data_IF_180194373127
#
_entry.id   IF_180194373127
#
_cell.length_a   1.000
_cell.length_b   1.000
_cell.length_c   1.000
_cell.angle_alpha   90.00
_cell.angle_beta   90.00
_cell.angle_gamma   90.00
#
_symmetry.space_group_name_H-M   'P 1'
#
loop_
_entity.id
_entity.type
_entity.pdbx_description
1 polymer ?
#
# COMPACT_ATOMS: atom_id res chain seq x y z
N UNK A 1 17.45 7.54 -25.56
CA UNK A 1 16.37 8.35 -25.13
C UNK A 1 15.50 7.91 -24.03
N UNK A 2 15.60 8.75 -22.92
CA UNK A 2 15.24 8.12 -21.69
C UNK A 2 13.59 7.27 -21.88
N UNK A 3 13.52 6.20 -21.01
CA UNK A 3 12.25 5.66 -21.26
C UNK A 3 11.23 6.63 -20.16
N UNK A 4 10.24 7.16 -20.13
CA UNK A 4 9.03 7.60 -20.22
C UNK A 4 8.69 6.52 -19.11
N UNK A 5 9.46 6.63 -17.72
CA UNK A 5 8.52 6.27 -16.93
C UNK A 5 7.48 6.13 -16.21
N UNK A 6 6.04 5.30 -16.67
CA UNK A 6 5.40 5.80 -15.96
C UNK A 6 5.30 5.81 -14.61
N UNK A 7 4.30 6.47 -13.76
CA UNK A 7 4.45 6.22 -12.53
C UNK A 7 4.51 5.38 -11.61
N UNK A 8 5.43 4.61 -11.58
CA UNK A 8 5.45 3.76 -10.74
C UNK A 8 4.51 2.84 -9.88
N UNK A 9 3.83 1.99 -10.52
CA UNK A 9 2.63 1.64 -9.75
C UNK A 9 3.13 0.37 -8.87
N UNK A 10 2.91 0.90 -7.70
CA UNK A 10 3.39 0.04 -6.58
C UNK A 10 3.83 -1.73 -6.87
N UNK A 11 4.31 -2.54 -6.88
CA UNK A 11 4.42 -3.90 -7.18
C UNK A 11 3.32 -4.34 -6.55
N UNK A 12 3.23 -4.47 -5.20
CA UNK A 12 2.10 -4.94 -4.38
C UNK A 12 2.02 -6.27 -3.91
N UNK A 13 3.30 -6.48 -3.95
CA UNK A 13 3.31 -7.91 -3.43
C UNK A 13 2.85 -8.64 -2.07
N UNK A 14 2.31 -8.07 -1.36
CA UNK A 14 1.48 -8.10 -0.47
C UNK A 14 0.13 -8.33 -0.63
N UNK A 15 -0.19 -7.85 -1.94
CA UNK A 15 -1.60 -8.05 -2.62
C UNK A 15 -2.46 -7.27 -1.52
N UNK A 16 -2.30 -6.09 -1.23
CA UNK A 16 -3.26 -4.82 -0.49
C UNK A 16 -3.79 -3.99 -1.30
N UNK A 17 -3.33 -3.44 -2.65
CA UNK A 17 -4.20 -2.72 -3.23
C UNK A 17 -5.73 -2.68 -3.49
N UNK A 18 -6.18 -1.84 -3.03
CA UNK A 18 -7.87 -2.09 -2.70
C UNK A 18 -8.42 -0.84 -3.63
N UNK A 19 -9.78 -0.80 -4.04
CA UNK A 19 -10.42 0.10 -4.58
C UNK A 19 -11.80 0.66 -3.52
N UNK A 20 -11.54 2.44 -3.01
CA UNK A 20 -12.45 2.64 -2.12
C UNK A 20 -13.43 3.31 -2.91
N UNK A 21 -14.73 2.90 -2.76
CA UNK A 21 -16.01 3.98 -3.41
C UNK A 21 -15.84 4.84 -2.29
N UNK A 22 -16.21 6.28 -2.92
CA UNK A 22 -16.69 7.09 -2.28
C UNK A 22 -18.01 8.09 -2.92
N UNK A 23 -19.23 8.26 -2.31
CA UNK A 23 -20.37 8.24 -3.22
C UNK A 23 -19.57 7.77 -4.78
N UNK A 24 -19.63 8.37 -5.90
CA UNK A 24 -19.29 8.40 -7.46
C UNK A 24 -17.95 8.32 -7.26
N UNK A 25 -16.99 8.40 -6.56
CA UNK A 25 -15.22 8.37 -7.12
C UNK A 25 -15.03 7.40 -6.89
N UNK A 26 -13.94 6.52 -7.28
CA UNK A 26 -13.09 5.32 -6.90
C UNK A 26 -11.83 5.81 -6.87
N UNK A 27 -11.32 5.51 -5.09
CA UNK A 27 -10.06 5.52 -5.15
C UNK A 27 -9.03 4.60 -4.63
N UNK A 28 -8.05 4.87 -5.15
CA UNK A 28 -7.19 3.28 -4.75
C UNK A 28 -6.47 3.42 -3.58
N UNK A 29 -6.83 2.43 -2.82
CA UNK A 29 -5.58 2.27 -1.30
C UNK A 29 -4.84 0.97 -1.71
N UNK A 30 -4.13 1.30 -0.09
CA UNK A 30 -3.76 0.44 -0.22
C UNK A 30 -3.71 -0.01 1.45
N UNK A 31 -4.46 -1.06 1.21
CA UNK A 31 -5.27 -1.82 2.44
C UNK A 31 -4.40 -2.34 3.99
N UNK A 32 -4.00 -1.30 5.02
CA UNK A 32 -3.22 -1.92 6.04
C UNK A 32 -4.20 -2.93 6.87
N UNK A 33 -5.08 -2.84 7.09
CA UNK A 33 -5.84 -4.78 6.81
C UNK A 33 -5.15 -5.96 6.34
N UNK A 34 -5.53 -5.76 5.09
CA UNK A 34 -4.66 -6.91 3.95
C UNK A 34 -3.26 -7.17 4.34
N UNK A 35 -2.84 -6.11 4.47
CA UNK A 35 -1.24 -6.23 4.88
C UNK A 35 -0.90 -6.57 6.24
N UNK A 36 -1.60 -6.25 6.84
CA UNK A 36 -1.51 -7.26 8.38
C UNK A 36 -1.72 -8.95 8.45
N UNK A 37 -3.01 -9.00 7.90
CA UNK A 37 -2.98 -10.33 7.61
C UNK A 37 -2.02 -11.20 6.60
N UNK A 38 -1.33 -10.69 5.25
CA UNK A 38 -0.48 -10.86 4.72
C UNK A 38 0.96 -11.05 5.53
N UNK A 39 1.07 -10.40 6.60
CA UNK A 39 2.28 -10.69 7.55
C UNK A 39 2.08 -10.99 9.16
N UNK A 40 0.70 -11.75 9.53
CA UNK A 40 0.64 -12.05 10.28
C UNK A 40 0.77 -11.45 11.65
N UNK A 41 0.57 -9.85 11.41
CA UNK A 41 1.11 -9.11 12.42
C UNK A 41 -0.35 -8.19 12.79
N UNK A 42 -0.61 -7.96 14.33
CA UNK A 42 -1.98 -7.44 14.63
C UNK A 42 -1.69 -5.80 14.56
N UNK A 43 -2.16 -5.41 13.71
CA UNK A 43 -2.72 -3.91 13.85
C UNK A 43 -2.43 -2.85 15.32
N UNK A 44 -3.07 -3.86 15.68
CA UNK A 44 -3.47 -2.93 17.19
C UNK A 44 -2.52 -2.48 18.03
N UNK A 45 -1.44 -3.26 18.45
CA UNK A 45 0.04 -3.54 18.86
C UNK A 45 0.85 -2.53 18.32
N UNK A 46 0.30 -2.26 17.26
CA UNK A 46 1.50 -1.12 16.33
C UNK A 46 0.88 0.39 16.75
N UNK A 47 1.93 1.51 17.38
CA UNK A 47 1.73 2.43 17.15
C UNK A 47 1.37 3.28 15.93
N UNK A 48 0.65 4.24 16.28
CA UNK A 48 -0.12 5.05 15.22
C UNK A 48 1.27 5.50 13.54
N UNK A 49 2.53 5.55 14.58
CA UNK A 49 3.07 5.99 13.69
C UNK A 49 4.13 5.16 12.78
N UNK A 50 3.58 3.68 13.23
CA UNK A 50 4.50 2.72 12.16
C UNK A 50 3.22 1.79 11.04
N UNK A 51 1.98 2.14 11.22
CA UNK A 51 1.09 1.94 10.55
C UNK A 51 0.98 3.37 9.29
N UNK A 52 1.41 4.71 9.21
CA UNK A 52 1.55 5.49 8.69
C UNK A 52 2.94 4.92 7.60
N UNK A 53 3.64 4.27 8.71
CA UNK A 53 5.39 4.00 7.70
C UNK A 53 4.89 2.50 6.57
N UNK A 54 4.32 1.90 7.37
CA UNK A 54 3.99 0.89 6.77
C UNK A 54 2.47 1.28 5.08
N UNK A 55 2.18 2.27 5.43
CA UNK A 55 0.91 2.68 4.40
C UNK A 55 2.13 3.20 3.30
N UNK A 56 2.85 4.06 3.96
CA UNK A 56 3.60 4.87 3.19
C UNK A 56 5.00 3.84 2.07
N UNK A 57 5.25 2.67 2.52
CA UNK A 57 6.18 1.52 2.73
C UNK A 57 5.47 0.93 0.83
N UNK A 58 3.87 0.49 1.40
CA UNK A 58 2.84 -0.31 0.67
C UNK A 58 2.69 0.18 -0.87
N UNK A 59 2.35 1.99 -0.75
CA UNK A 59 2.36 2.56 -1.46
C UNK A 59 3.51 3.26 -2.56
N UNK A 60 4.69 2.73 -2.00
CA UNK A 60 6.16 3.03 -2.47
C UNK A 60 6.61 2.04 -2.92
N UNK A 61 6.08 0.70 -3.21
CA UNK A 61 7.18 -0.70 -3.02
C UNK A 61 7.42 -0.66 -4.64
N UNK A 62 8.80 -0.72 -4.91
CA UNK A 62 9.68 -0.59 -6.28
C UNK A 62 10.06 -1.89 -6.36
N UNK A 63 10.44 -3.20 -5.48
CA UNK A 63 10.82 -3.88 -5.71
C UNK A 63 12.16 -3.94 -5.43
N UNK A 64 12.97 -2.99 -5.28
CA UNK A 64 14.46 -2.12 -5.42
C UNK A 64 14.91 -2.36 -4.04
N UNK A 65 14.25 -1.82 -2.57
CA UNK A 65 14.93 -1.63 -1.18
C UNK A 65 14.33 -2.91 -0.50
#
# INVERSE_FOLDING_TARGET
MPETTKPNASLDSLNTKSILKVGDNDYTIFSLPEAAKSLDIDLNKLPYTHRILIENLLRGEDGQN
#
